data_IF_135772162914
#
_entry.id   IF_135772162914
#
_cell.length_a   1.000
_cell.length_b   1.000
_cell.length_c   1.000
_cell.angle_alpha   90.00
_cell.angle_beta   90.00
_cell.angle_gamma   90.00
#
_symmetry.space_group_name_H-M   'P 1'
#
loop_
_entity.id
_entity.type
_entity.pdbx_description
1 polymer ?
#
# COMPACT_ATOMS: atom_id res chain seq x y z
N UNK A 1 -62.98 -3.18 36.15
CA UNK A 1 -63.52 -2.24 37.00
C UNK A 1 -62.10 -1.41 37.14
N UNK A 2 -63.08 -0.02 37.18
CA UNK A 2 -62.53 1.11 37.13
C UNK A 2 -61.76 1.93 35.84
N UNK A 3 -62.26 2.83 35.29
CA UNK A 3 -62.16 4.36 34.12
C UNK A 3 -62.35 5.28 34.87
N UNK A 4 -61.02 6.37 34.69
CA UNK A 4 -60.98 7.62 34.32
C UNK A 4 -61.17 8.73 36.12
N UNK A 5 -61.07 9.80 36.21
CA UNK A 5 -59.85 10.51 35.03
C UNK A 5 -59.31 12.29 35.67
N UNK A 6 -58.80 13.17 35.51
CA UNK A 6 -58.39 14.31 34.79
C UNK A 6 -58.25 15.24 35.87
N UNK A 7 -57.40 15.92 35.96
CA UNK A 7 -57.58 17.39 35.70
C UNK A 7 -56.15 18.07 35.36
N UNK A 8 -56.45 19.63 34.37
CA UNK A 8 -55.43 20.08 33.62
C UNK A 8 -55.17 20.77 35.10
N UNK A 9 -53.74 21.39 34.67
CA UNK A 9 -53.11 22.43 34.38
C UNK A 9 -51.60 22.41 33.48
N UNK A 10 -51.88 23.76 32.76
CA UNK A 10 -51.14 24.31 31.88
C UNK A 10 -51.01 26.06 31.88
N UNK A 11 -50.02 26.64 32.08
CA UNK A 11 -49.10 26.66 31.68
C UNK A 11 -47.97 27.60 32.27
N UNK A 12 -46.57 27.36 32.16
CA UNK A 12 -45.86 28.58 31.49
C UNK A 12 -44.41 27.99 31.15
N UNK A 13 -44.42 28.41 29.81
CA UNK A 13 -43.27 28.47 28.86
C UNK A 13 -41.79 28.02 29.25
N UNK A 14 -41.45 26.86 29.32
CA UNK A 14 -39.83 26.97 28.29
C UNK A 14 -39.96 26.62 27.15
N UNK A 15 -39.69 27.31 26.01
CA UNK A 15 -39.15 27.31 24.57
C UNK A 15 -38.09 26.46 24.75
N UNK A 16 -38.06 25.41 24.01
CA UNK A 16 -37.13 24.49 23.07
C UNK A 16 -36.75 25.46 22.28
N UNK A 17 -35.48 25.30 22.05
CA UNK A 17 -35.14 26.29 20.48
C UNK A 17 -35.05 25.14 19.26
N UNK A 18 -35.56 25.62 18.52
CA UNK A 18 -35.87 25.41 17.30
C UNK A 18 -34.83 24.82 16.48
N UNK A 19 -34.86 24.35 15.79
CA UNK A 19 -33.95 23.29 14.50
C UNK A 19 -33.27 24.67 13.95
N UNK A 20 -31.73 25.06 14.76
CA UNK A 20 -30.80 25.61 13.69
C UNK A 20 -30.42 24.67 12.37
N UNK A 21 -30.81 24.70 11.25
CA UNK A 21 -30.48 24.57 10.44
C UNK A 21 -28.82 24.46 10.53
N UNK A 22 -28.26 23.45 10.36
CA UNK A 22 -26.71 23.22 10.07
C UNK A 22 -26.06 24.15 8.52
N UNK A 23 -25.77 25.27 8.94
CA UNK A 23 -25.11 25.84 8.28
C UNK A 23 -23.37 25.00 8.36
N UNK A 24 -23.11 25.00 6.75
CA UNK A 24 -21.62 24.44 6.87
C UNK A 24 -20.50 25.44 6.84
N UNK A 25 -20.31 26.35 8.15
CA UNK A 25 -19.50 27.20 8.82
C UNK A 25 -18.38 27.03 10.20
N UNK A 26 -17.34 26.05 10.15
CA UNK A 26 -16.15 26.04 10.38
C UNK A 26 -15.53 25.60 9.56
N UNK A 27 -14.98 26.58 8.80
CA UNK A 27 -13.93 26.23 8.18
C UNK A 27 -12.73 26.47 8.99
N UNK A 28 -12.59 25.31 9.49
CA UNK A 28 -10.60 25.01 10.22
C UNK A 28 -9.83 25.38 8.94
N UNK A 29 -10.13 26.90 8.52
CA UNK A 29 -8.67 27.29 7.21
C UNK A 29 -7.58 27.22 8.10
N UNK A 30 -6.54 25.83 8.23
CA UNK A 30 -5.35 26.30 8.16
C UNK A 30 -4.85 26.58 6.71
N UNK A 31 -5.08 28.37 6.92
CA UNK A 31 -4.76 28.99 5.68
C UNK A 31 -3.63 28.75 5.06
N UNK A 32 -3.88 28.91 4.06
CA UNK A 32 -3.61 27.87 2.19
C UNK A 32 -1.92 29.18 2.51
N UNK A 33 -1.90 29.79 3.41
CA UNK A 33 -0.46 30.76 3.76
C UNK A 33 0.01 30.42 4.97
N UNK A 34 0.22 29.56 5.61
CA UNK A 34 1.26 29.68 6.97
C UNK A 34 2.76 29.49 5.96
N UNK A 35 2.80 30.61 7.05
CA UNK A 35 4.85 30.27 6.14
C UNK A 35 5.84 29.13 5.96
N UNK A 36 5.02 28.08 6.52
CA UNK A 36 5.71 26.74 7.05
C UNK A 36 5.67 26.05 5.99
N UNK A 37 4.44 26.28 5.29
CA UNK A 37 4.01 25.38 3.74
C UNK A 37 4.46 26.12 2.23
N UNK A 38 5.43 27.02 2.56
CA UNK A 38 5.52 27.81 1.09
C UNK A 38 7.41 27.26 1.53
N UNK A 39 7.84 27.05 2.46
CA UNK A 39 9.38 26.74 3.20
C UNK A 39 9.89 25.30 2.95
N UNK A 40 8.38 24.18 2.37
CA UNK A 40 8.98 22.97 2.21
C UNK A 40 10.05 22.76 1.33
N UNK A 41 9.61 23.02 0.71
CA UNK A 41 10.64 23.22 -1.26
C UNK A 41 12.24 23.86 -1.09
N UNK A 42 12.22 24.67 -0.42
CA UNK A 42 13.04 25.64 0.41
C UNK A 42 13.70 25.33 1.32
N UNK A 43 13.60 24.20 1.95
CA UNK A 43 14.17 23.68 3.18
C UNK A 43 14.77 22.11 2.52
N UNK A 44 14.58 21.19 1.53
CA UNK A 44 14.82 20.46 0.97
C UNK A 44 16.40 21.09 0.26
N UNK A 45 16.11 21.28 -0.95
CA UNK A 45 16.80 22.14 -2.21
C UNK A 45 18.55 22.39 -1.55
N UNK A 46 18.75 22.91 -0.68
CA UNK A 46 19.78 23.91 -0.19
C UNK A 46 20.73 22.66 0.92
N UNK A 47 19.68 21.98 2.10
CA UNK A 47 20.21 21.17 3.21
C UNK A 47 20.87 20.27 2.57
N UNK A 48 20.57 18.94 1.67
CA UNK A 48 21.24 18.33 1.26
C UNK A 48 22.29 18.33 0.57
N UNK A 49 22.42 19.46 -0.08
CA UNK A 49 23.57 19.51 -0.64
C UNK A 49 24.97 20.03 0.31
N UNK A 50 24.45 20.32 1.30
CA UNK A 50 25.50 20.50 2.64
C UNK A 50 25.78 20.49 3.75
N UNK A 51 24.83 19.23 3.58
CA UNK A 51 24.44 19.09 5.34
C UNK A 51 24.09 17.66 5.81
N UNK A 52 24.56 16.38 5.22
CA UNK A 52 24.23 15.23 5.51
C UNK A 52 23.10 14.68 5.79
N UNK A 53 23.59 12.97 6.35
CA UNK A 53 21.99 11.96 6.37
C UNK A 53 20.91 12.50 7.22
N UNK A 54 21.97 12.97 8.37
CA UNK A 54 20.90 13.60 9.68
C UNK A 54 19.37 14.44 8.71
N UNK A 55 20.30 15.69 8.29
CA UNK A 55 18.97 16.66 7.94
C UNK A 55 18.29 16.36 7.10
N UNK A 56 18.70 15.29 5.81
CA UNK A 56 18.03 14.73 5.30
C UNK A 56 16.77 13.94 5.58
N UNK A 57 17.35 12.96 6.67
CA UNK A 57 16.18 12.28 8.13
C UNK A 57 15.38 13.34 8.22
N UNK A 58 15.54 14.46 8.91
CA UNK A 58 14.81 15.64 9.56
C UNK A 58 13.38 16.35 8.70
N UNK A 59 14.46 16.73 7.25
CA UNK A 59 13.21 16.96 5.88
C UNK A 59 12.70 16.03 5.45
N UNK A 60 13.42 14.80 5.43
CA UNK A 60 12.04 13.76 5.21
C UNK A 60 11.00 13.69 6.28
N UNK A 61 11.12 13.38 7.32
CA UNK A 61 9.93 13.54 8.49
C UNK A 61 9.57 15.03 8.54
N UNK A 62 9.84 16.02 7.93
CA UNK A 62 8.92 17.22 7.90
C UNK A 62 8.18 16.74 6.65
N UNK A 63 8.41 16.61 5.72
CA UNK A 63 7.56 15.88 4.41
C UNK A 63 6.31 15.05 4.77
N UNK A 64 6.71 14.00 5.14
CA UNK A 64 6.11 13.13 6.10
C UNK A 64 4.87 13.65 7.31
N UNK A 65 4.97 14.62 7.88
CA UNK A 65 4.02 15.27 8.58
C UNK A 65 2.72 15.97 7.87
N UNK A 66 3.64 16.71 6.31
CA UNK A 66 2.77 17.43 5.85
C UNK A 66 1.94 16.17 4.76
N UNK A 67 2.45 15.28 4.30
CA UNK A 67 1.92 13.79 3.70
C UNK A 67 0.75 13.99 4.65
N UNK A 68 0.84 13.34 5.74
CA UNK A 68 -0.22 12.97 6.51
C UNK A 68 -1.44 14.19 7.30
N UNK A 69 -0.76 15.36 7.67
CA UNK A 69 -1.76 16.51 7.82
C UNK A 69 -2.55 16.65 6.47
N UNK A 70 -1.98 16.80 5.52
CA UNK A 70 -2.22 17.99 4.26
C UNK A 70 -3.55 17.34 3.57
N UNK A 71 -3.72 16.09 3.46
CA UNK A 71 -3.96 14.96 2.49
C UNK A 71 -4.15 15.82 0.92
N UNK A 72 -5.27 15.91 0.61
CA UNK A 72 -5.30 16.47 -1.04
C UNK A 72 -4.77 18.00 -1.03
N UNK A 73 -4.59 18.70 -0.30
CA UNK A 73 -3.83 19.67 -0.35
C UNK A 73 -2.67 19.77 -0.88
N UNK A 74 -1.76 18.79 -0.13
CA UNK A 74 -0.38 18.31 -0.12
C UNK A 74 -0.36 17.57 -1.75
N UNK A 75 -1.18 17.01 -2.05
CA UNK A 75 -1.35 16.45 -3.16
C UNK A 75 -1.30 17.12 -4.40
N UNK A 76 -1.94 18.06 -4.36
CA UNK A 76 -2.48 19.47 -5.50
C UNK A 76 -1.06 20.31 -5.56
N UNK A 77 -0.35 20.88 -4.55
CA UNK A 77 0.41 22.12 -4.48
C UNK A 77 1.52 21.59 -4.43
N UNK A 78 2.45 20.76 -3.79
CA UNK A 78 3.76 20.23 -3.44
C UNK A 78 4.42 19.19 -4.23
N UNK A 79 3.40 18.02 -4.28
CA UNK A 79 4.13 17.03 -4.88
C UNK A 79 4.75 16.89 -5.96
N UNK A 80 4.76 17.54 -6.63
CA UNK A 80 5.15 17.65 -8.23
C UNK A 80 6.65 18.18 -7.48
N UNK A 81 6.87 19.18 -6.96
CA UNK A 81 8.28 19.82 -6.28
C UNK A 81 8.87 19.09 -5.41
N UNK A 82 8.03 18.13 -4.72
CA UNK A 82 8.64 17.15 -3.64
C UNK A 82 9.14 15.93 -4.55
N UNK A 83 8.73 15.32 -5.50
CA UNK A 83 8.89 14.00 -6.64
C UNK A 83 10.56 14.47 -6.96
N UNK A 84 10.16 16.14 -7.86
CA UNK A 84 11.75 16.17 -8.42
C UNK A 84 13.09 16.23 -7.60
N UNK A 85 12.40 16.66 -6.42
CA UNK A 85 13.60 16.72 -5.22
C UNK A 85 13.72 15.79 -5.18
N UNK A 86 13.01 14.82 -4.64
CA UNK A 86 14.13 13.61 -4.10
C UNK A 86 14.39 12.69 -5.13
N UNK A 87 13.81 12.40 -6.77
CA UNK A 87 14.67 12.28 -7.35
C UNK A 87 15.97 13.01 -8.22
N UNK A 88 16.03 14.22 -7.69
CA UNK A 88 17.30 14.80 -7.89
C UNK A 88 18.70 14.16 -6.80
N UNK A 89 17.28 13.37 -5.79
CA UNK A 89 18.44 13.29 -4.26
C UNK A 89 19.20 12.00 -4.36
N UNK A 90 18.61 11.08 -5.14
CA UNK A 90 18.60 9.91 -5.53
C UNK A 90 19.68 9.54 -6.60
N UNK A 91 19.79 10.38 -7.06
CA UNK A 91 21.20 10.49 -7.93
C UNK A 91 22.49 10.27 -7.41
N UNK A 92 22.64 10.80 -6.36
CA UNK A 92 24.08 10.78 -5.69
C UNK A 92 23.80 10.78 -4.37
N UNK A 93 23.01 9.40 -3.42
CA UNK A 93 22.88 9.78 -2.23
C UNK A 93 23.86 7.85 -1.68
N UNK A 94 23.65 7.91 -0.55
CA UNK A 94 24.11 6.53 -0.22
C UNK A 94 23.06 6.07 0.05
N UNK A 95 23.07 4.81 0.32
CA UNK A 95 21.82 3.39 0.66
C UNK A 95 20.76 3.66 1.70
N UNK A 96 21.82 4.61 2.74
CA UNK A 96 20.48 4.94 3.92
C UNK A 96 19.49 6.38 3.45
N UNK A 97 20.39 6.64 2.88
CA UNK A 97 19.36 8.07 2.31
C UNK A 97 18.57 7.44 1.44
N UNK A 98 18.64 6.86 0.72
CA UNK A 98 17.97 6.32 -0.34
C UNK A 98 16.62 5.16 0.06
N UNK A 99 17.07 4.72 1.17
CA UNK A 99 16.03 3.95 2.07
C UNK A 99 15.21 4.78 2.70
N UNK A 100 15.52 5.98 3.22
CA UNK A 100 14.94 6.76 4.04
C UNK A 100 13.62 7.86 2.62
N UNK A 101 14.40 7.99 1.25
CA UNK A 101 13.55 8.39 0.22
C UNK A 101 12.47 7.56 -0.21
N UNK A 102 12.88 6.17 -0.29
CA UNK A 102 11.70 4.89 -0.87
C UNK A 102 10.27 4.64 -0.13
N UNK A 103 11.01 4.86 1.19
CA UNK A 103 10.07 5.17 3.00
C UNK A 103 8.71 6.04 2.42
N UNK A 104 9.61 7.35 2.21
CA UNK A 104 8.97 8.61 1.86
C UNK A 104 7.83 8.72 0.67
N UNK A 105 8.70 7.50 -0.13
CA UNK A 105 7.51 6.98 -1.42
C UNK A 105 6.52 6.67 -1.25
N UNK A 106 6.94 5.11 -0.59
CA UNK A 106 5.78 4.22 0.10
C UNK A 106 4.50 4.92 1.22
N UNK A 107 4.92 5.84 1.96
CA UNK A 107 3.72 6.66 2.63
C UNK A 107 2.79 7.18 1.84
N UNK A 108 3.67 8.05 0.86
CA UNK A 108 3.01 9.01 -0.03
C UNK A 108 1.84 7.96 -1.37
N UNK A 109 2.38 6.71 -1.91
CA UNK A 109 1.53 5.68 -2.65
C UNK A 109 0.86 5.46 -1.52
N UNK A 110 1.19 5.26 -0.51
CA UNK A 110 -0.73 4.48 0.48
C UNK A 110 -1.37 5.34 0.83
N UNK A 111 -0.87 6.90 1.26
CA UNK A 111 -1.70 8.13 1.22
C UNK A 111 -2.45 8.45 0.11
N UNK A 112 -2.31 8.42 -0.92
CA UNK A 112 -2.53 8.79 -2.69
C UNK A 112 -2.91 7.38 -3.97
N UNK A 113 -2.96 6.36 -3.41
CA UNK A 113 -2.66 5.41 -4.58
C UNK A 113 -3.29 5.58 -6.13
N UNK A 114 -3.72 6.32 -6.34
CA UNK A 114 -4.09 7.09 -7.54
C UNK A 114 -3.57 7.64 -8.27
N UNK A 115 -3.07 9.00 -7.41
CA UNK A 115 -2.57 10.47 -7.96
C UNK A 115 -1.44 10.13 -7.81
N UNK A 116 -0.58 9.67 -6.33
CA UNK A 116 0.74 8.92 -6.21
C UNK A 116 1.47 8.66 -7.48
N UNK A 117 1.21 7.86 -8.05
CA UNK A 117 2.01 6.70 -8.77
C UNK A 117 2.39 7.80 -10.00
N UNK A 118 1.82 9.09 -10.62
CA UNK A 118 1.54 9.48 -11.48
C UNK A 118 2.46 11.25 -11.04
N UNK A 119 2.35 11.31 -10.11
CA UNK A 119 3.43 12.51 -9.60
C UNK A 119 4.80 11.96 -9.81
N UNK A 120 4.77 10.44 -9.24
CA UNK A 120 6.51 10.13 -9.09
C UNK A 120 6.79 8.90 -9.76
N UNK A 121 5.99 8.94 -11.52
CA UNK A 121 6.40 8.36 -12.82
C UNK A 121 7.80 8.31 -12.92
N UNK A 122 8.20 9.44 -12.67
CA UNK A 122 9.86 9.36 -13.33
C UNK A 122 11.09 8.86 -12.67
N UNK A 123 10.79 8.15 -11.31
CA UNK A 123 11.49 7.73 -10.51
C UNK A 123 11.08 5.79 -10.48
N UNK A 124 9.98 5.49 -11.35
CA UNK A 124 9.49 3.98 -12.04
C UNK A 124 10.12 3.83 -12.53
N UNK A 125 10.74 4.17 -13.62
CA UNK A 125 11.98 3.50 -14.67
C UNK A 125 13.16 2.83 -14.18
N UNK A 126 13.83 3.66 -12.60
CA UNK A 126 14.84 3.71 -12.22
C UNK A 126 14.51 2.28 -11.37
N UNK A 127 13.51 2.53 -10.66
CA UNK A 127 12.78 1.36 -9.76
C UNK A 127 13.04 -0.09 -10.36
N UNK A 128 12.15 -0.48 -11.54
CA UNK A 128 11.98 -1.42 -12.41
C UNK A 128 13.84 -1.80 -12.69
N UNK A 129 14.04 -0.98 -13.35
CA UNK A 129 15.83 -1.29 -13.59
C UNK A 129 16.26 -1.78 -12.16
N UNK A 130 16.22 -1.22 -11.16
CA UNK A 130 16.89 -1.79 -10.25
C UNK A 130 16.86 -3.17 -9.86
N UNK A 131 15.23 -3.18 -9.75
CA UNK A 131 14.75 -4.89 -9.51
C UNK A 131 15.76 -5.97 -10.29
N UNK A 132 15.53 -5.27 -11.70
CA UNK A 132 16.01 -6.16 -13.19
C UNK A 132 17.65 -6.27 -12.66
N UNK A 133 18.36 -5.45 -12.53
CA UNK A 133 19.90 -5.27 -12.71
C UNK A 133 20.48 -5.92 -11.39
N UNK A 134 19.68 -6.90 -11.06
CA UNK A 134 20.56 -7.91 -9.30
C UNK A 134 21.36 -6.98 -8.81
N UNK A 135 21.12 -5.84 -8.04
CA UNK A 135 21.34 -4.81 -7.41
C UNK A 135 21.77 -5.97 -6.23
N UNK A 136 22.78 -5.86 -5.47
CA UNK A 136 23.23 -6.17 -4.54
C UNK A 136 22.74 -6.39 -3.17
N UNK A 137 22.06 -4.77 -2.69
CA UNK A 137 21.44 -4.25 -1.47
C UNK A 137 19.84 -5.04 -1.89
N UNK A 138 20.03 -5.81 -0.84
CA UNK A 138 18.74 -6.42 -0.92
C UNK A 138 17.97 -5.66 0.25
N UNK A 139 18.23 -4.58 0.79
CA UNK A 139 17.13 -3.68 1.60
C UNK A 139 16.52 -3.12 0.61
N UNK A 140 17.14 -2.33 -0.58
CA UNK A 140 16.89 -1.56 -1.30
C UNK A 140 16.08 -2.19 -2.50
N UNK A 141 16.32 -3.46 -3.16
CA UNK A 141 15.34 -4.12 -3.35
C UNK A 141 14.00 -4.80 -3.43
N UNK A 142 14.53 -4.88 -1.59
CA UNK A 142 13.09 -5.43 -1.30
C UNK A 142 11.91 -3.94 -0.86
N UNK A 143 12.75 -2.64 -1.04
CA UNK A 143 11.73 -1.43 -0.75
C UNK A 143 11.30 -1.57 -2.16
N UNK A 144 11.95 -1.41 -3.40
CA UNK A 144 11.45 -1.52 -4.80
C UNK A 144 10.32 -2.30 -5.38
N UNK A 145 10.49 -3.81 -4.68
CA UNK A 145 9.84 -5.00 -4.89
C UNK A 145 8.36 -4.30 -4.14
N UNK A 146 8.02 -4.04 -3.30
CA UNK A 146 7.33 -3.28 -2.22
C UNK A 146 6.39 -2.05 -3.36
N UNK A 147 7.06 -1.35 -3.78
CA UNK A 147 6.67 -0.27 -4.17
C UNK A 147 5.82 -0.50 -5.31
N UNK A 148 6.52 -1.49 -6.31
CA UNK A 148 6.23 -2.25 -7.64
C UNK A 148 4.80 -3.06 -7.34
N UNK A 149 4.84 -3.47 -6.14
CA UNK A 149 3.38 -4.49 -6.02
C UNK A 149 2.44 -3.76 -5.15
N UNK A 150 3.11 -2.33 -4.75
CA UNK A 150 1.73 -1.21 -4.33
C UNK A 150 1.07 -0.76 -5.30
N UNK A 151 1.81 -0.13 -6.39
CA UNK A 151 1.42 0.15 -7.38
C UNK A 151 0.43 -0.62 -8.64
N UNK A 152 1.07 -2.28 -8.23
CA UNK A 152 0.67 -3.35 -9.33
C UNK A 152 -0.94 -3.63 -9.11
N UNK A 153 -0.85 -3.60 -7.36
CA UNK A 153 -1.92 -4.04 -6.64
C UNK A 153 -3.58 -2.66 -6.52
N UNK A 154 -2.92 -1.71 -6.45
CA UNK A 154 -3.88 -0.66 -6.67
C UNK A 154 -3.95 0.17 -7.95
N UNK A 155 -2.87 0.25 -8.49
CA UNK A 155 -3.33 0.71 -10.07
C UNK A 155 -2.53 -0.08 -10.98
N UNK A 156 -3.16 -0.99 -11.44
CA UNK A 156 -2.77 -2.03 -12.77
C UNK A 156 -2.41 -1.49 -14.17
N UNK A 157 -3.64 -0.46 -14.56
CA UNK A 157 -3.79 -0.03 -15.35
C UNK A 157 -2.25 1.08 -15.77
N UNK A 158 -1.63 1.97 -14.74
CA UNK A 158 -1.03 2.64 -14.68
C UNK A 158 0.40 1.96 -14.97
N UNK A 159 0.82 0.73 -13.27
CA UNK A 159 1.54 -0.09 -13.52
C UNK A 159 1.94 -0.68 -15.04
N UNK A 160 1.12 -1.06 -15.51
CA UNK A 160 1.47 -1.60 -17.01
C UNK A 160 2.01 -0.48 -17.90
N UNK A 161 1.74 0.85 -18.06
CA UNK A 161 1.52 1.64 -18.83
C UNK A 161 3.34 2.10 -18.61
N UNK A 162 3.80 1.93 -17.58
CA UNK A 162 5.12 2.40 -17.21
C UNK A 162 6.25 0.96 -17.70
N UNK A 163 5.86 -0.62 -17.13
CA UNK A 163 5.97 -1.46 -18.12
C UNK A 163 7.05 -1.16 -19.36
N UNK A 164 5.51 -1.16 -20.16
CA UNK A 164 5.56 -0.71 -21.74
C UNK A 164 6.57 0.33 -21.73
N UNK A 165 6.63 1.40 -21.31
CA UNK A 165 7.70 2.09 -21.86
C UNK A 165 9.14 2.15 -21.26
N UNK A 166 9.65 1.60 -20.28
CA UNK A 166 10.68 0.66 -19.91
C UNK A 166 10.87 -0.15 -20.99
N UNK A 167 10.12 -0.97 -21.31
CA UNK A 167 10.49 -1.88 -22.35
C UNK A 167 10.66 -1.56 -23.60
N UNK A 168 9.99 -0.61 -23.84
CA UNK A 168 10.27 0.31 -25.54
C UNK A 168 11.73 1.18 -25.17
N UNK A 169 12.01 1.63 -23.96
CA UNK A 169 13.36 2.11 -23.86
C UNK A 169 14.43 0.86 -24.04
N UNK A 170 14.34 -0.04 -23.51
CA UNK A 170 15.06 -1.36 -22.96
C UNK A 170 15.33 -1.67 -24.70
N UNK A 171 14.41 -1.52 -25.52
CA UNK A 171 13.79 -2.24 -26.66
C UNK A 171 14.15 -3.56 -26.64
N UNK A 172 13.21 -3.91 -25.45
CA UNK A 172 12.29 -5.60 -24.76
C UNK A 172 11.12 -5.25 -25.54
N UNK A 173 10.40 -6.11 -25.61
CA UNK A 173 9.10 -6.43 -25.36
C UNK A 173 8.32 -6.45 -24.19
N UNK A 174 6.95 -6.06 -23.61
CA UNK A 174 6.67 -5.79 -22.23
C UNK A 174 6.04 -6.96 -21.30
N UNK A 175 5.82 -7.87 -22.26
CA UNK A 175 5.63 -9.19 -21.42
C UNK A 175 6.78 -9.83 -21.22
N UNK A 176 8.20 -9.93 -22.16
CA UNK A 176 9.25 -10.53 -21.18
C UNK A 176 9.79 -9.70 -20.33
N UNK A 177 9.46 -7.99 -20.75
CA UNK A 177 9.99 -7.40 -18.90
C UNK A 177 9.77 -7.79 -18.16
N UNK A 178 8.26 -7.95 -18.24
CA UNK A 178 7.28 -7.94 -16.59
C UNK A 178 7.60 -9.79 -16.42
N UNK A 179 7.70 -10.46 -17.83
CA UNK A 179 8.39 -12.04 -17.10
C UNK A 179 9.58 -12.04 -16.24
N UNK A 180 10.71 -11.22 -16.49
CA UNK A 180 11.78 -11.35 -16.27
C UNK A 180 11.66 -10.68 -14.30
N UNK A 181 10.65 -9.39 -14.63
CA UNK A 181 10.49 -9.18 -13.11
C UNK A 181 9.62 -9.84 -12.23
N UNK A 182 8.52 -11.15 -12.86
CA UNK A 182 7.95 -12.05 -11.88
C UNK A 182 8.98 -13.22 -11.50
N UNK A 183 10.16 -13.21 -12.49
CA UNK A 183 10.98 -14.48 -11.57
C UNK A 183 12.30 -13.70 -10.80
N UNK A 184 12.26 -12.37 -10.91
CA UNK A 184 13.36 -11.65 -9.85
C UNK A 184 12.41 -11.55 -8.85
N UNK A 185 11.19 -11.48 -8.65
CA UNK A 185 10.36 -11.05 -7.78
C UNK A 185 9.99 -12.37 -6.91
N UNK A 186 9.28 -13.93 -7.45
CA UNK A 186 9.11 -15.12 -6.96
C UNK A 186 10.38 -15.49 -6.45
N UNK A 187 11.89 -15.64 -6.73
CA UNK A 187 13.04 -15.98 -6.72
C UNK A 187 13.45 -15.07 -5.68
N UNK A 188 13.09 -14.29 -5.30
CA UNK A 188 13.77 -13.46 -4.04
C UNK A 188 12.78 -12.48 -3.42
N UNK A 189 11.82 -13.68 -2.98
CA UNK A 189 10.74 -13.30 -1.89
C UNK A 189 10.74 -13.04 -0.54
N UNK A 190 12.27 -13.82 -0.16
CA UNK A 190 12.79 -14.03 1.26
C UNK A 190 13.94 -12.71 1.16
N UNK A 191 14.30 -12.16 0.49
CA UNK A 191 14.43 -10.48 0.87
C UNK A 191 13.65 -9.63 1.37
N UNK A 192 12.44 -9.85 1.01
CA UNK A 192 11.08 -9.02 1.73
C UNK A 192 11.00 -9.99 2.98
N UNK A 193 11.20 -9.07 4.06
CA UNK A 193 11.48 -9.65 5.65
C UNK A 193 10.13 -9.50 6.39
N UNK A 194 9.64 -8.22 6.18
CA UNK A 194 8.55 -7.25 7.14
C UNK A 194 7.26 -8.05 6.37
N UNK A 195 6.29 -8.80 7.41
CA UNK A 195 5.48 -9.47 7.23
C UNK A 195 4.12 -8.40 6.61
N UNK A 196 4.01 -7.38 7.08
CA UNK A 196 3.35 -5.78 6.60
C UNK A 196 3.75 -5.85 4.81
N UNK A 197 5.17 -6.16 4.11
CA UNK A 197 5.50 -6.26 2.96
C UNK A 197 5.23 -7.62 2.23
N UNK A 198 5.51 -8.63 2.69
CA UNK A 198 5.15 -10.03 2.39
C UNK A 198 3.71 -10.06 1.54
N UNK A 199 2.79 -9.57 2.79
CA UNK A 199 1.73 -9.36 2.58
C UNK A 199 1.31 -8.69 1.31
N UNK A 200 1.92 -7.52 1.54
CA UNK A 200 0.92 -6.79 -0.04
C UNK A 200 1.90 -7.52 -1.17
N UNK A 201 3.24 -8.15 -1.20
CA UNK A 201 3.56 -8.85 -2.10
C UNK A 201 2.53 -9.77 -2.58
N UNK A 202 1.78 -11.05 -2.06
CA UNK A 202 0.92 -11.75 -2.06
C UNK A 202 -0.48 -11.14 -2.56
N UNK A 203 -0.73 -10.34 -2.26
CA UNK A 203 -1.66 -9.65 -2.68
C UNK A 203 -1.91 -9.43 -4.03
N UNK A 204 -0.23 -8.71 -4.35
CA UNK A 204 -0.09 -8.26 -5.76
C UNK A 204 -0.19 -9.35 -6.67
N UNK A 205 0.77 -10.28 -6.48
CA UNK A 205 0.84 -11.62 -7.34
C UNK A 205 -0.58 -12.19 -6.77
N UNK A 206 -1.26 -12.26 -6.35
CA UNK A 206 -2.65 -13.16 -6.19
C UNK A 206 -3.46 -12.49 -7.51
N UNK A 207 -3.31 -10.94 -6.98
CA UNK A 207 -4.63 -10.29 -7.88
C UNK A 207 -3.69 -10.46 -9.42
N UNK A 208 -2.48 -10.55 -10.21
CA UNK A 208 -2.51 -11.20 -11.37
C UNK A 208 -3.26 -12.72 -11.51
N UNK A 209 -3.12 -13.51 -10.86
CA UNK A 209 -3.58 -14.40 -11.33
C UNK A 209 -4.64 -15.42 -12.30
N UNK A 210 -6.06 -14.38 -11.66
CA UNK A 210 -6.85 -14.34 -13.12
C UNK A 210 -7.09 -13.91 -14.27
N UNK A 211 -5.33 -12.85 -14.56
CA UNK A 211 -5.78 -11.97 -15.65
C UNK A 211 -5.19 -13.04 -16.79
N UNK A 212 -5.53 -12.95 -18.11
CA UNK A 212 -4.96 -13.83 -19.58
C UNK A 212 -4.14 -13.56 -19.74
N UNK A 213 -2.70 -13.08 -18.90
CA UNK A 213 -1.80 -13.05 -19.24
C UNK A 213 -0.55 -14.42 -19.42
N UNK A 214 0.05 -14.77 -21.02
CA UNK A 214 0.78 -16.10 -20.57
C UNK A 214 1.95 -16.03 -19.98
N UNK A 215 1.98 -15.09 -19.64
CA UNK A 215 3.76 -14.66 -19.15
C UNK A 215 3.37 -15.22 -17.10
N UNK A 216 1.85 -14.72 -17.12
CA UNK A 216 1.30 -15.01 -15.53
C UNK A 216 1.11 -16.46 -15.53
N UNK A 217 0.44 -17.19 -16.57
CA UNK A 217 0.01 -18.52 -16.40
C UNK A 217 1.51 -20.09 -16.59
N UNK A 218 2.78 -18.90 -17.10
CA UNK A 218 3.80 -19.57 -17.39
C UNK A 218 4.51 -19.89 -15.86
N UNK A 219 4.71 -19.06 -15.26
CA UNK A 219 4.92 -18.70 -13.84
C UNK A 219 4.14 -19.09 -12.52
N UNK A 220 2.76 -19.94 -12.95
CA UNK A 220 1.99 -20.26 -12.22
C UNK A 220 2.17 -20.50 -10.59
N UNK A 221 2.99 -21.80 -11.18
CA UNK A 221 3.70 -22.75 -10.14
C UNK A 221 4.23 -21.94 -9.01
N UNK A 222 5.69 -21.18 -9.62
CA UNK A 222 5.78 -20.07 -8.39
C UNK A 222 5.38 -19.32 -7.89
N UNK A 223 4.83 -18.44 -8.26
CA UNK A 223 3.37 -17.52 -7.89
C UNK A 223 2.86 -18.05 -6.81
N UNK A 224 2.09 -19.15 -7.05
CA UNK A 224 1.60 -19.89 -5.96
C UNK A 224 2.64 -20.58 -5.01
N UNK A 225 3.75 -21.20 -4.71
CA UNK A 225 4.62 -21.37 -3.60
C UNK A 225 5.09 -19.89 -3.14
N UNK A 226 5.45 -18.91 -3.75
CA UNK A 226 5.62 -17.94 -2.97
C UNK A 226 4.07 -16.97 -1.56
N UNK A 227 2.58 -17.79 -2.94
CA UNK A 227 1.67 -17.16 -2.27
C UNK A 227 1.50 -18.43 -0.68
N UNK A 228 2.14 -19.74 -0.84
CA UNK A 228 1.80 -20.65 0.30
C UNK A 228 3.09 -20.15 0.78
N UNK A 229 4.15 -19.44 0.57
CA UNK A 229 5.20 -19.19 2.18
C UNK A 229 4.60 -18.16 2.78
N UNK A 230 4.17 -16.85 2.54
CA UNK A 230 4.08 -15.73 2.91
C UNK A 230 2.09 -15.97 3.70
N UNK A 231 1.53 -16.69 3.28
CA UNK A 231 0.24 -17.52 3.79
C UNK A 231 0.88 -17.99 4.85
N UNK A 232 1.59 -18.63 5.43
CA UNK A 232 2.45 -19.22 6.41
C UNK A 232 3.29 -18.58 7.26
N UNK A 233 3.34 -17.68 6.71
CA UNK A 233 3.90 -16.01 7.59
C UNK A 233 3.50 -15.28 8.31
N UNK A 234 1.87 -15.15 7.47
CA UNK A 234 0.95 -14.16 7.95
C UNK A 234 -0.53 -14.67 9.28
N UNK A 235 -0.90 -15.76 8.66
CA UNK A 235 -1.55 -16.72 9.09
C UNK A 235 -1.56 -17.72 10.46
N UNK A 236 -2.21 -17.66 11.50
CA UNK A 236 -2.09 -18.50 12.76
C UNK A 236 -3.05 -18.98 13.27
N UNK A 237 -2.92 -20.12 13.35
CA UNK A 237 -4.16 -20.55 14.31
C UNK A 237 -4.82 -19.57 15.47
N UNK A 238 -6.26 -19.42 15.38
CA UNK A 238 -7.36 -18.34 16.36
C UNK A 238 -7.26 -19.66 17.57
N UNK A 239 -7.93 -18.97 18.57
CA UNK A 239 -8.47 -19.82 19.59
C UNK A 239 -9.75 -20.31 19.57
N UNK A 240 -10.41 -20.15 18.31
CA UNK A 240 -11.20 -21.35 17.86
C UNK A 240 -10.63 -22.20 16.89
N UNK A 241 -9.49 -22.06 16.80
CA UNK A 241 -8.41 -23.50 15.85
C UNK A 241 -8.74 -23.11 14.68
N UNK A 242 -9.37 -21.95 13.90
CA UNK A 242 -9.40 -21.49 12.23
C UNK A 242 -7.73 -20.55 12.07
N UNK A 243 -7.43 -21.10 10.66
CA UNK A 243 -6.42 -19.91 10.42
C UNK A 243 -6.96 -18.30 10.05
N UNK A 244 -6.16 -17.47 10.93
CA UNK A 244 -6.73 -16.35 10.77
C UNK A 244 -5.09 -15.41 10.34
N UNK A 245 -5.55 -14.22 9.86
CA UNK A 245 -4.79 -13.71 9.37
C UNK A 245 -4.55 -12.51 10.33
N UNK A 246 -3.24 -12.38 10.84
CA UNK A 246 -3.09 -11.69 12.26
C UNK A 246 -2.34 -10.36 11.60
N UNK A 247 -2.50 -9.91 10.49
CA UNK A 247 -2.43 -8.31 10.04
C UNK A 247 -3.76 -7.84 9.79
N UNK A 248 -4.82 -8.90 9.61
CA UNK A 248 -5.76 -7.71 9.71
C UNK A 248 -6.49 -6.78 11.04
N UNK A 249 -6.59 -5.77 11.04
CA UNK A 249 -7.06 -5.24 12.06
C UNK A 249 -8.88 -5.21 12.27
N UNK A 250 -9.44 -5.46 13.09
CA UNK A 250 -10.86 -5.75 13.25
C UNK A 250 -11.35 -4.77 13.69
N UNK A 251 -12.41 -4.10 12.78
CA UNK A 251 -13.26 -3.02 13.40
C UNK A 251 -13.76 -2.82 14.61
N UNK A 252 -12.83 -2.11 15.83
CA UNK A 252 -13.16 -1.62 16.55
C UNK A 252 -12.35 -2.37 18.21
N UNK A 253 -11.37 -3.02 17.56
CA UNK A 253 -9.74 -3.08 18.24
C UNK A 253 -8.96 -2.02 18.52
N UNK A 254 -9.86 -0.67 19.51
CA UNK A 254 -9.05 -0.08 19.78
C UNK A 254 -7.75 -0.11 20.40
N UNK A 255 -6.88 -0.70 19.91
CA UNK A 255 -5.06 -0.68 20.53
C UNK A 255 -5.50 0.41 22.21
N UNK A 256 -5.38 -0.57 23.17
CA UNK A 256 -5.53 0.07 24.64
C UNK A 256 -3.89 1.07 25.47
N UNK A 257 -3.64 1.34 24.08
CA UNK A 257 -2.49 2.46 24.24
C UNK A 257 -2.58 3.65 23.39
N UNK A 258 -4.01 4.04 23.01
CA UNK A 258 -4.25 5.10 22.49
C UNK A 258 -3.62 6.69 23.20
N UNK A 259 -3.20 6.67 24.49
CA UNK A 259 -3.41 8.06 25.17
C UNK A 259 -1.95 8.31 25.42
N UNK A 260 -0.90 7.46 25.13
CA UNK A 260 -0.02 8.18 24.94
C UNK A 260 0.50 8.52 23.60
N UNK A 261 0.28 8.37 21.91
CA UNK A 261 0.09 8.52 21.01
C UNK A 261 0.43 9.84 20.63
N UNK A 262 1.40 10.70 20.02
CA UNK A 262 1.65 12.26 19.87
C UNK A 262 0.85 11.63 18.30
N UNK A 263 -0.06 13.06 17.91
CA UNK A 263 -1.04 13.28 17.07
C UNK A 263 -0.27 12.93 16.16
N UNK A 264 0.58 12.51 15.60
CA UNK A 264 1.27 12.23 14.28
C UNK A 264 1.65 10.89 13.90
N UNK A 265 1.58 10.08 15.29
CA UNK A 265 1.61 8.44 15.03
C UNK A 265 0.04 8.05 15.20
N UNK A 266 -0.98 9.04 16.09
CA UNK A 266 -2.02 8.75 15.72
C UNK A 266 -2.88 8.56 13.75
N UNK A 267 -2.32 9.78 12.94
CA UNK A 267 -2.34 9.53 11.89
C UNK A 267 -1.84 9.04 10.87
N UNK A 268 -0.54 8.00 11.54
CA UNK A 268 -0.08 7.04 10.90
C UNK A 268 -0.75 5.67 10.68
N UNK A 269 -0.84 5.51 12.23
CA UNK A 269 -1.80 4.46 12.70
C UNK A 269 -3.40 3.99 11.54
N UNK A 270 -4.28 5.17 11.32
CA UNK A 270 -5.26 5.77 11.10
C UNK A 270 -4.94 5.36 9.54
N UNK A 271 -4.17 5.77 8.72
CA UNK A 271 -3.25 5.47 7.31
C UNK A 271 -3.16 4.37 7.00
N UNK A 272 -2.67 3.49 8.34
CA UNK A 272 -2.64 2.18 8.14
C UNK A 272 -3.38 0.88 8.25
N UNK A 273 -4.27 1.76 9.14
CA UNK A 273 -6.14 0.92 9.25
C UNK A 273 -6.60 0.75 7.70
N UNK A 274 -6.34 1.74 6.83
CA UNK A 274 -6.87 1.93 5.80
C UNK A 274 -6.30 1.26 4.24
N UNK A 275 -5.27 0.30 4.44
CA UNK A 275 -4.14 0.03 3.81
C UNK A 275 -4.86 -1.41 3.57
N UNK A 276 -4.61 -2.03 2.51
CA UNK A 276 -4.98 -3.56 1.79
C UNK A 276 -4.71 -4.55 2.71
N UNK A 277 -3.15 -4.13 3.32
CA UNK A 277 -2.50 -4.70 4.22
C UNK A 277 -3.41 -4.98 5.53
N UNK A 278 -3.86 -4.24 5.83
CA UNK A 278 -4.49 -4.42 6.88
C UNK A 278 -6.15 -4.87 7.17
N UNK A 279 -7.13 -4.41 5.91
CA UNK A 279 -8.21 -4.25 5.57
C UNK A 279 -8.66 -5.78 5.00
N UNK A 280 -7.35 -6.54 3.97
CA UNK A 280 -7.66 -7.83 3.53
C UNK A 280 -7.09 -8.55 3.98
N UNK A 281 -8.00 -9.83 4.06
CA UNK A 281 -7.42 -10.94 4.73
C UNK A 281 -7.12 -11.55 3.30
N UNK A 282 -5.66 -12.31 3.55
CA UNK A 282 -5.08 -13.02 2.65
C UNK A 282 -5.75 -14.12 2.18
N UNK A 283 -5.76 -15.16 3.36
CA UNK A 283 -6.24 -16.22 3.44
C UNK A 283 -7.74 -16.43 2.66
N UNK A 284 -8.79 -15.52 2.45
CA UNK A 284 -9.92 -15.11 2.15
C UNK A 284 -9.48 -14.75 0.43
N UNK A 285 -8.62 -13.74 0.41
CA UNK A 285 -8.49 -13.01 -1.23
C UNK A 285 -7.59 -14.21 -1.93
N UNK A 286 -6.78 -15.14 -1.46
CA UNK A 286 -5.73 -15.99 -2.62
C UNK A 286 -7.00 -16.95 -2.68
N UNK A 287 -8.01 -17.53 -1.85
CA UNK A 287 -9.13 -18.21 -2.31
C UNK A 287 -9.78 -17.95 -2.96
N UNK A 288 -10.32 -16.36 -3.36
CA UNK A 288 -11.13 -15.82 -4.56
C UNK A 288 -10.21 -16.05 -5.48
N UNK A 289 -8.90 -15.33 -5.46
CA UNK A 289 -8.36 -15.35 -6.78
C UNK A 289 -8.24 -16.57 -7.56
N UNK A 290 -8.04 -17.71 -6.62
CA UNK A 290 -7.98 -18.68 -7.34
C UNK A 290 -9.21 -19.36 -8.13
N UNK A 291 -10.60 -19.13 -7.61
CA UNK A 291 -11.41 -18.87 -8.03
C UNK A 291 -12.06 -18.56 -9.01
N UNK A 292 -11.56 -17.44 -9.10
CA UNK A 292 -11.74 -16.09 -10.45
C UNK A 292 -11.09 -16.45 -11.39
N UNK A 293 -9.69 -17.22 -10.86
CA UNK A 293 -8.64 -18.12 -12.41
C UNK A 293 -9.03 -19.56 -12.73
N UNK A 294 -10.18 -19.89 -12.13
CA UNK A 294 -10.68 -20.90 -12.78
C UNK A 294 -12.00 -21.08 -13.40
N UNK A 295 -12.55 -20.04 -13.08
CA UNK A 295 -13.78 -19.52 -13.71
C UNK A 295 -12.89 -18.77 -15.35
N UNK A 296 -12.43 -17.79 -14.97
CA UNK A 296 -11.88 -16.62 -16.66
C UNK A 296 -11.14 -18.36 -17.31
N UNK A 297 -10.20 -19.43 -17.08
CA UNK A 297 -9.43 -19.88 -18.17
C UNK A 297 -10.32 -21.43 -18.27
N UNK A 298 -11.35 -21.59 -16.88
CA UNK A 298 -12.22 -22.94 -17.34
C UNK A 298 -11.31 -23.82 -16.33
N UNK A 299 -12.21 -25.09 -16.20
CA UNK A 299 -11.64 -26.07 -14.82
C UNK A 299 -10.67 -26.67 -15.53
N UNK A 300 -10.75 -27.79 -17.05
CA UNK A 300 -9.45 -27.76 -17.86
C UNK A 300 -8.01 -27.54 -17.67
N UNK A 301 -8.37 -26.53 -17.68
CA UNK A 301 -6.65 -25.40 -17.86
C UNK A 301 -6.53 -25.37 -16.47
N UNK A 302 -7.03 -24.62 -15.78
CA UNK A 302 -6.89 -24.69 -13.97
C UNK A 302 -6.01 -26.23 -13.64
N UNK A 303 -6.74 -26.81 -13.95
CA UNK A 303 -6.21 -28.07 -13.45
C UNK A 303 -4.68 -28.46 -13.86
N UNK A 304 -4.62 -27.71 -15.20
CA UNK A 304 -3.29 -27.89 -15.85
C UNK A 304 -2.06 -27.30 -15.07
N UNK A 305 -2.74 -25.79 -14.96
CA UNK A 305 -1.77 -25.17 -14.08
C UNK A 305 -1.84 -25.32 -12.79
N UNK A 306 -2.92 -25.98 -12.42
CA UNK A 306 -2.49 -26.33 -10.72
C UNK A 306 -1.65 -27.84 -10.91
N UNK A 307 -1.45 -28.77 -11.69
CA UNK A 307 -0.60 -29.86 -11.98
C UNK A 307 0.54 -29.40 -12.61
N UNK A 308 0.97 -27.91 -12.47
CA UNK A 308 2.72 -27.35 -12.56
C UNK A 308 3.04 -26.80 -11.27
N UNK A 309 2.41 -26.63 -10.35
CA UNK A 309 2.72 -26.62 -9.05
C UNK A 309 2.90 -27.74 -8.09
N UNK A 310 4.28 -27.42 -7.35
CA UNK A 310 4.90 -29.08 -6.57
C UNK A 310 3.89 -29.36 -5.85
N UNK A 311 4.12 -30.56 -5.78
CA UNK A 311 3.25 -31.37 -4.73
C UNK A 311 3.42 -30.94 -3.18
N UNK A 312 3.90 -30.58 -2.82
CA UNK A 312 4.84 -29.97 -1.54
C UNK A 312 4.14 -28.88 -1.52
N UNK A 313 4.19 -28.04 -1.91
CA UNK A 313 3.70 -26.70 -2.56
C UNK A 313 2.17 -26.80 -1.78
N UNK A 314 1.44 -27.67 -3.31
CA UNK A 314 -0.31 -28.07 -3.52
C UNK A 314 -0.32 -28.80 -1.98
N UNK A 315 0.47 -29.33 -1.18
CA UNK A 315 -0.08 -29.73 0.13
C UNK A 315 -0.35 -29.02 1.24
N UNK A 316 0.72 -28.13 1.30
CA UNK A 316 0.69 -26.72 1.90
C UNK A 316 -0.05 -26.01 2.15
N UNK A 317 -1.20 -25.69 0.72
CA UNK A 317 -1.90 -25.10 0.50
C UNK A 317 -3.24 -25.19 0.57
N UNK A 318 -3.62 -26.87 0.97
CA UNK A 318 -5.29 -27.32 1.08
C UNK A 318 -5.69 -26.71 2.72
N UNK A 319 -4.45 -26.81 3.76
CA UNK A 319 -5.56 -25.66 4.53
C UNK A 319 -5.74 -24.29 4.89
N UNK A 320 -5.35 -23.78 3.89
CA UNK A 320 -6.11 -22.09 3.17
C UNK A 320 -7.16 -22.29 2.40
N UNK A 321 -7.47 -23.69 1.45
CA UNK A 321 -8.55 -23.71 1.08
C UNK A 321 -9.94 -24.03 1.45
N UNK A 322 -9.97 -24.59 2.93
CA UNK A 322 -10.98 -24.42 3.64
C UNK A 322 -11.60 -23.47 4.85
#
# INVERSE_FOLDING_TARGET
VFFFPFHRSKPKNLTLPEEDTFSPGVNDSYSKNSPVYTSIVGLVKPSVSELGTENLRVCLKIIQCYVLLGSRDFMQVYSEAVATCLLSLMTDIRTEGMVLILRLVELILKAFPNEGPSVFQAMLPGMIRTILDAEENCVVVAMHLSLFARILLQNQEFMWSVIQHVAKEMGNDADSLFGALLDHWTDRIDIITQPERRKLSALSLASILPQNYSIVTDRFGAIINCLVEVLHDVCRLDDEGSMADGLVVEPGTATLDDSQDKEHDKRKHMLSRQDPVHTVCLKTYVVSQLNLCQQIHGQKVFEQLMAQVDQDVSNQLQPFLH
#
